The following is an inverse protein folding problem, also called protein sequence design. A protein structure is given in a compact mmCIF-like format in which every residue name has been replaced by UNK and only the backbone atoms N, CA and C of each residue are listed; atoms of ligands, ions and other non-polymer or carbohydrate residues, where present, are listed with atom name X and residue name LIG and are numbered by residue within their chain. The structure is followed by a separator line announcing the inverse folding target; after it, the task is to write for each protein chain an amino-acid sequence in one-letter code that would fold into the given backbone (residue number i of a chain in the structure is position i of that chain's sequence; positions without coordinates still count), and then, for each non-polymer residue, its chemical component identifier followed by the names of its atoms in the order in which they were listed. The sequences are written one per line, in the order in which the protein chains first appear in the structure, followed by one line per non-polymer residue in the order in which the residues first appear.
data_IF_651358423861
#
_entry.id   IF_651358423861
#
_cell.length_a   1.000
_cell.length_b   1.000
_cell.length_c   1.000
_cell.angle_alpha   90.00
_cell.angle_beta   90.00
_cell.angle_gamma   90.00
#
_symmetry.space_group_name_H-M   'P 1'
#
loop_
_entity.id
_entity.type
_entity.pdbx_description
1 polymer ?
#
# COMPACT_ATOMS: atom_id res chain seq x y z
N UNK A 1 11.43 27.23 56.57
CA UNK A 1 10.55 26.80 55.64
C UNK A 1 11.85 26.42 54.68
N UNK A 2 11.02 24.39 54.78
CA UNK A 2 11.57 23.47 53.69
C UNK A 2 11.10 23.45 51.97
N UNK A 3 11.83 23.76 51.10
CA UNK A 3 10.45 23.89 49.76
C UNK A 3 11.62 22.63 49.44
N UNK A 4 10.82 21.66 49.32
CA UNK A 4 10.85 20.35 48.70
C UNK A 4 11.12 20.03 47.03
N UNK A 5 12.71 19.55 46.70
CA UNK A 5 13.28 19.56 45.70
C UNK A 5 12.10 18.65 44.53
N UNK A 6 11.37 19.01 43.61
CA UNK A 6 10.42 18.92 42.90
C UNK A 6 11.09 18.17 41.22
N UNK A 7 12.16 18.20 41.36
CA UNK A 7 13.20 17.63 40.24
C UNK A 7 13.82 16.16 40.48
N UNK A 8 13.79 15.31 41.53
CA UNK A 8 14.41 14.29 41.89
C UNK A 8 13.64 12.72 41.72
N UNK A 9 11.95 12.62 40.55
CA UNK A 9 11.71 11.50 40.17
C UNK A 9 11.39 11.32 38.63
N UNK A 10 12.34 11.00 37.83
CA UNK A 10 12.03 10.55 36.61
C UNK A 10 13.15 9.63 35.89
N UNK A 11 14.07 9.03 36.62
CA UNK A 11 14.59 8.11 36.14
C UNK A 11 14.70 6.49 35.98
N UNK A 12 13.51 6.20 36.05
CA UNK A 12 13.40 4.58 36.48
C UNK A 12 11.85 4.53 35.15
N UNK A 13 12.55 4.85 34.12
CA UNK A 13 11.04 4.12 33.21
C UNK A 13 11.96 4.35 31.52
N UNK A 14 12.62 3.98 31.03
CA UNK A 14 13.38 3.62 30.03
C UNK A 14 13.74 2.25 29.96
N UNK A 15 12.93 1.29 30.35
CA UNK A 15 12.90 -0.08 30.04
C UNK A 15 12.57 -0.26 28.54
N UNK A 16 14.17 -0.10 27.60
CA UNK A 16 14.17 -0.34 26.24
C UNK A 16 13.59 -1.92 25.92
N UNK A 17 12.53 -2.64 25.73
CA UNK A 17 11.96 -3.76 25.27
C UNK A 17 13.57 -4.26 24.94
N UNK A 18 14.25 -5.24 24.69
CA UNK A 18 15.28 -5.87 23.92
C UNK A 18 14.86 -5.76 22.67
N UNK A 19 15.76 -4.45 21.67
CA UNK A 19 15.35 -4.56 20.18
C UNK A 19 16.51 -5.81 19.74
N UNK A 20 15.71 -6.70 19.66
CA UNK A 20 16.07 -7.92 18.82
C UNK A 20 16.65 -7.28 17.62
N UNK A 21 18.18 -7.34 18.22
CA UNK A 21 19.04 -6.90 16.59
C UNK A 21 19.32 -8.01 15.90
N UNK A 22 18.21 -8.84 15.46
CA UNK A 22 18.71 -9.84 14.43
C UNK A 22 17.70 -9.47 13.34
N UNK A 23 18.65 -9.27 12.27
CA UNK A 23 18.50 -8.55 10.61
C UNK A 23 17.31 -8.85 10.75
N UNK A 24 16.00 -8.26 10.08
CA UNK A 24 14.92 -8.94 10.00
C UNK A 24 14.82 -9.71 8.62
N UNK A 25 14.26 -11.20 8.46
CA UNK A 25 14.38 -12.17 7.68
C UNK A 25 12.95 -12.21 7.01
N UNK A 26 13.01 -12.74 6.22
CA UNK A 26 11.24 -12.90 5.30
C UNK A 26 10.43 -14.09 6.25
N UNK A 27 10.63 -14.67 7.11
CA UNK A 27 10.09 -15.42 7.70
C UNK A 27 9.86 -14.32 9.31
N UNK A 28 10.69 -13.81 9.74
CA UNK A 28 10.18 -12.64 10.80
C UNK A 28 9.32 -11.43 9.92
N UNK A 29 9.46 -11.08 8.91
CA UNK A 29 8.61 -10.22 8.57
C UNK A 29 7.18 -10.70 8.46
N UNK A 30 7.03 -11.86 7.96
CA UNK A 30 5.96 -12.41 7.74
C UNK A 30 4.82 -12.26 8.89
N UNK A 31 5.36 -13.22 10.09
CA UNK A 31 5.24 -13.33 11.14
C UNK A 31 4.67 -11.81 11.89
N UNK A 32 5.51 -10.61 11.41
CA UNK A 32 4.88 -9.11 12.48
C UNK A 32 3.95 -8.55 11.51
N UNK A 33 3.98 -9.18 10.33
CA UNK A 33 2.67 -8.89 9.46
C UNK A 33 1.37 -9.72 10.08
N UNK A 34 1.61 -11.11 10.49
CA UNK A 34 0.62 -11.73 11.22
C UNK A 34 0.43 -10.81 12.55
N UNK A 35 0.70 -10.04 13.21
CA UNK A 35 0.53 -9.60 14.55
C UNK A 35 0.26 -8.06 14.32
N UNK A 36 0.12 -7.50 13.22
CA UNK A 36 -0.04 -6.10 13.06
C UNK A 36 -0.81 -5.83 12.18
N UNK A 37 -1.36 -6.61 11.19
CA UNK A 37 -2.10 -6.73 9.93
C UNK A 37 -3.45 -7.44 10.16
N UNK A 38 -4.87 -6.54 9.73
CA UNK A 38 -5.95 -7.50 9.64
C UNK A 38 -6.22 -8.54 8.78
N UNK A 39 -5.52 -8.01 7.70
CA UNK A 39 -4.76 -8.95 6.26
C UNK A 39 -3.81 -9.05 5.67
N UNK A 40 -2.83 -10.28 6.83
CA UNK A 40 -1.90 -10.44 6.27
C UNK A 40 -1.13 -10.41 5.02
N UNK A 41 -1.97 -11.68 4.36
CA UNK A 41 -1.66 -12.01 3.06
C UNK A 41 -1.52 -11.09 2.46
N UNK A 42 -2.92 -9.54 2.20
CA UNK A 42 -2.94 -8.80 1.55
C UNK A 42 -2.15 -7.80 1.87
N UNK A 43 -2.01 -7.23 2.78
CA UNK A 43 -1.11 -6.41 3.19
C UNK A 43 0.60 -6.35 2.76
N UNK A 44 0.64 -8.27 2.94
CA UNK A 44 1.99 -8.77 1.95
C UNK A 44 2.32 -8.43 0.70
N UNK A 45 1.47 -8.67 -0.09
CA UNK A 45 1.04 -8.54 -1.32
C UNK A 45 1.03 -7.20 -1.72
N UNK A 46 0.58 -6.32 -1.17
CA UNK A 46 0.91 -4.51 -1.10
C UNK A 46 2.18 -4.17 -1.47
N UNK A 47 3.12 -4.67 0.30
CA UNK A 47 4.06 -3.92 0.20
C UNK A 47 4.94 -4.99 -1.19
N UNK A 48 4.78 -6.08 -1.18
CA UNK A 48 6.25 -6.60 -2.19
C UNK A 48 5.65 -5.61 -3.49
N UNK A 49 4.32 -5.07 -4.04
CA UNK A 49 4.35 -4.80 -5.56
C UNK A 49 4.69 -2.82 -4.78
N UNK A 50 4.63 -2.46 -3.88
CA UNK A 50 5.64 -1.41 -3.44
C UNK A 50 7.03 -1.50 -3.73
N UNK A 51 7.38 -2.26 -3.03
CA UNK A 51 8.85 -2.69 -3.31
C UNK A 51 9.38 -2.95 -4.56
N UNK A 52 9.00 -3.47 -5.81
CA UNK A 52 8.62 -3.75 -7.28
C UNK A 52 8.66 -2.35 -7.63
N UNK A 53 7.82 -1.36 -6.90
CA UNK A 53 7.49 -0.41 -7.90
C UNK A 53 8.67 0.79 -7.42
N UNK A 54 9.14 0.48 -6.41
CA UNK A 54 10.83 1.09 -5.63
C UNK A 54 11.72 0.99 -5.79
N UNK A 55 11.99 -0.16 -7.12
CA UNK A 55 13.22 -0.89 -7.54
C UNK A 55 14.21 -0.01 -7.88
N UNK A 56 13.74 0.85 -8.51
CA UNK A 56 14.50 1.99 -9.48
C UNK A 56 14.61 2.61 -9.05
N UNK A 57 13.33 3.70 -8.21
CA UNK A 57 13.60 5.08 -7.90
C UNK A 57 13.85 5.55 -6.19
N UNK A 58 13.77 3.82 -5.75
CA UNK A 58 13.98 4.26 -4.17
C UNK A 58 12.42 4.32 -3.61
N UNK A 59 11.23 4.27 -4.01
CA UNK A 59 10.45 5.23 -3.84
C UNK A 59 9.45 4.68 -4.86
N UNK A 60 7.89 3.76 -4.36
CA UNK A 60 6.50 4.08 -5.40
C UNK A 60 5.70 5.42 -5.33
N UNK A 61 5.67 5.78 -6.48
CA UNK A 61 4.70 7.06 -6.32
C UNK A 61 5.77 8.34 -6.56
N UNK A 62 5.00 9.64 -7.07
CA UNK A 62 3.45 9.33 -7.18
C UNK A 62 2.44 8.91 -8.00
N UNK A 63 3.50 8.65 -9.00
CA UNK A 63 2.98 7.47 -10.81
C UNK A 63 3.71 6.84 -10.23
N UNK A 64 2.83 5.32 -11.08
CA UNK A 64 3.87 4.39 -11.69
C UNK A 64 3.77 4.38 -12.92
N UNK A 65 4.66 3.92 -13.92
CA UNK A 65 4.75 3.68 -15.17
C UNK A 65 3.68 2.15 -15.46
N UNK A 66 2.59 2.39 -16.13
CA UNK A 66 2.39 0.95 -16.66
C UNK A 66 1.98 0.80 -17.95
N UNK A 67 2.80 0.35 -18.98
CA UNK A 67 3.19 0.02 -19.67
C UNK A 67 3.55 1.91 -20.64
N UNK A 68 2.48 2.06 -21.67
CA UNK A 68 2.63 3.80 -21.96
C UNK A 68 2.05 4.71 -20.95
N UNK A 69 1.29 4.48 -19.96
CA UNK A 69 0.78 5.11 -19.39
C UNK A 69 1.47 5.40 -17.68
N UNK A 70 1.09 6.61 -17.15
CA UNK A 70 1.44 6.99 -15.79
C UNK A 70 0.00 6.90 -14.93
N UNK A 71 -0.03 6.15 -14.20
CA UNK A 71 -1.15 5.76 -13.68
C UNK A 71 -0.58 6.49 -11.90
N UNK A 72 -1.45 6.85 -10.94
CA UNK A 72 -1.30 6.72 -9.63
C UNK A 72 -1.24 6.06 -9.02
N UNK A 73 -0.07 6.37 -8.01
CA UNK A 73 0.49 4.39 -7.56
C UNK A 73 -0.70 3.63 -6.52
N UNK A 74 -1.59 4.33 -6.21
CA UNK A 74 -2.63 3.89 -5.39
C UNK A 74 -3.57 3.07 -6.39
N UNK A 75 -4.41 3.78 -7.39
CA UNK A 75 -4.65 3.40 -8.45
C UNK A 75 -4.41 1.78 -8.96
N UNK A 76 -3.10 2.06 -9.43
CA UNK A 76 -1.69 1.07 -9.66
C UNK A 76 -1.75 -0.38 -9.06
N UNK A 77 -1.52 -0.26 -7.60
CA UNK A 77 -2.02 -1.01 -7.02
C UNK A 77 -3.04 -1.64 -6.82
N UNK A 78 -4.12 -0.71 -6.69
CA UNK A 78 -5.76 -1.36 -6.81
C UNK A 78 -5.81 -2.26 -8.23
N UNK A 79 -4.86 -2.05 -9.44
CA UNK A 79 -5.41 -2.58 -10.98
C UNK A 79 -4.41 -4.00 -10.42
N UNK A 80 -3.65 -4.17 -10.02
CA UNK A 80 -2.73 -5.02 -9.96
C UNK A 80 -2.99 -5.89 -8.37
N UNK A 81 -3.60 -5.49 -7.98
CA UNK A 81 -4.35 -6.60 -7.18
C UNK A 81 -5.67 -7.27 -7.20
N UNK A 82 -6.34 -6.43 -8.74
CA UNK A 82 -7.91 -6.99 -8.89
C UNK A 82 -7.54 -8.67 -9.42
N UNK A 83 -6.78 -8.78 -10.39
CA UNK A 83 -6.78 -10.26 -10.52
C UNK A 83 -6.95 -10.99 -9.18
N UNK A 84 -6.29 -11.36 -8.34
CA UNK A 84 -6.32 -11.99 -6.70
C UNK A 84 -7.93 -11.94 -6.32
N UNK A 85 -8.66 -10.54 -6.86
CA UNK A 85 -10.17 -10.30 -6.23
C UNK A 85 -11.02 -11.35 -7.54
N UNK A 86 -10.43 -11.72 -8.90
CA UNK A 86 -11.42 -11.88 -9.55
C UNK A 86 -11.98 -13.55 -9.41
N UNK A 87 -11.33 -14.32 -8.09
CA UNK A 87 -11.68 -15.34 -7.32
C UNK A 87 -13.02 -15.46 -6.49
N UNK A 88 -13.46 -13.90 -6.08
CA UNK A 88 -13.84 -13.73 -5.22
C UNK A 88 -15.61 -13.85 -5.49
N UNK A 89 -16.15 -14.92 -4.99
CA UNK A 89 -17.66 -14.71 -5.17
C UNK A 89 -18.22 -13.30 -5.05
N UNK A 90 -17.84 -12.39 -3.87
CA UNK A 90 -18.59 -11.51 -4.07
C UNK A 90 -18.47 -10.31 -5.71
N UNK A 91 -17.59 -10.89 -6.69
CA UNK A 91 -17.59 -10.25 -7.74
C UNK A 91 -19.51 -10.69 -9.01
N UNK A 92 -19.24 -11.55 -8.86
CA UNK A 92 -20.65 -12.32 -9.14
C UNK A 92 -22.13 -11.67 -8.53
N UNK A 93 -21.93 -11.32 -7.42
CA UNK A 93 -22.81 -10.52 -6.16
C UNK A 93 -22.75 -9.07 -6.75
N UNK A 94 -21.45 -8.50 -7.23
CA UNK A 94 -21.41 -7.10 -7.23
C UNK A 94 -22.14 -6.94 -9.15
N UNK A 95 -21.88 -7.79 -9.88
CA UNK A 95 -22.09 -8.05 -11.13
C UNK A 95 -23.83 -8.18 -10.92
N UNK A 96 -24.74 -9.16 -10.13
CA UNK A 96 -25.97 -9.05 -10.47
C UNK A 96 -26.74 -8.31 -9.91
N UNK A 97 -26.19 -7.36 -8.98
CA UNK A 97 -26.59 -5.80 -8.01
C UNK A 97 -26.54 -4.92 -8.99
N UNK A 98 -25.49 -4.65 -9.62
CA UNK A 98 -24.99 -3.90 -10.98
C UNK A 98 -26.26 -3.86 -12.17
N UNK A 99 -26.45 -5.14 -12.31
CA UNK A 99 -27.40 -5.53 -13.61
C UNK A 99 -29.14 -4.74 -12.90
N UNK A 100 -29.55 -5.56 -11.60
CA UNK A 100 -30.58 -4.72 -11.03
C UNK A 100 -30.56 -3.74 -11.04
N UNK A 101 -29.52 -2.73 -10.53
CA UNK A 101 -29.80 -1.16 -10.34
C UNK A 101 -29.82 -0.20 -11.43
N UNK A 102 -29.23 -0.55 -12.61
CA UNK A 102 -28.95 -0.16 -14.29
C UNK A 102 -30.84 -0.70 -14.81
N UNK A 103 -30.99 -1.56 -14.66
CA UNK A 103 -32.33 -1.86 -14.99
C UNK A 103 -33.46 -1.00 -13.87
N UNK A 104 -33.71 -0.55 -12.80
CA UNK A 104 -34.31 -0.01 -12.21
C UNK A 104 -34.37 0.98 -12.58
N UNK A 105 -32.94 1.76 -12.93
CA UNK A 105 -33.12 3.13 -12.95
C UNK A 105 -33.14 3.30 -15.25
N UNK A 106 -33.62 1.91 -16.07
CA UNK A 106 -33.75 2.14 -17.13
C UNK A 106 -32.61 2.53 -17.84
N UNK A 107 -31.54 2.21 -17.37
CA UNK A 107 -30.41 2.94 -17.61
C UNK A 107 -29.28 1.74 -18.88
N UNK A 108 -30.10 0.45 -18.75
CA UNK A 108 -29.44 -0.47 -19.49
C UNK A 108 -29.65 -0.37 -21.41
N UNK A 109 -28.79 -0.32 -21.64
CA UNK A 109 -29.46 -0.67 -23.36
C UNK A 109 -30.33 -1.75 -23.75
N UNK A 110 -31.08 -1.45 -24.93
CA UNK A 110 -31.96 -2.64 -25.47
C UNK A 110 -30.61 -3.17 -26.30
N UNK A 111 -29.73 -2.98 -26.36
CA UNK A 111 -28.57 -4.11 -27.40
C UNK A 111 -27.51 -4.79 -26.25
N UNK A 112 -27.73 -6.02 -26.18
CA UNK A 112 -27.47 -6.73 -25.50
C UNK A 112 -25.81 -6.74 -25.35
N UNK A 113 -25.01 -6.38 -26.41
CA UNK A 113 -23.15 -5.94 -26.39
C UNK A 113 -23.23 -4.57 -25.21
N UNK A 114 -24.11 -3.99 -25.81
CA UNK A 114 -23.46 -2.38 -24.98
C UNK A 114 -23.94 -2.27 -23.57
N UNK A 115 -24.99 -3.33 -23.22
CA UNK A 115 -25.51 -3.71 -21.81
C UNK A 115 -24.51 -4.19 -20.61
N UNK A 116 -23.81 -5.26 -21.87
CA UNK A 116 -22.80 -6.53 -21.03
C UNK A 116 -21.45 -5.21 -20.74
N UNK A 117 -21.18 -4.12 -21.92
CA UNK A 117 -19.94 -3.81 -21.62
C UNK A 117 -20.43 -1.92 -20.50
N UNK A 118 -21.35 -1.81 -20.36
CA UNK A 118 -21.76 -0.96 -19.42
C UNK A 118 -21.61 -1.54 -18.04
N UNK A 119 -22.37 -3.06 -17.87
CA UNK A 119 -22.63 -3.86 -16.44
C UNK A 119 -20.96 -3.46 -16.36
N UNK A 120 -20.32 -4.66 -17.18
CA UNK A 120 -18.42 -4.74 -17.25
C UNK A 120 -17.89 -3.51 -16.72
N UNK A 121 -18.21 -2.19 -16.88
CA UNK A 121 -17.35 -1.07 -16.98
C UNK A 121 -18.09 -0.65 -15.35
N UNK A 122 -18.83 -0.48 -15.33
CA UNK A 122 -19.37 -0.19 -13.46
C UNK A 122 -19.62 -1.30 -12.63
N UNK A 123 -19.09 -2.48 -12.78
CA UNK A 123 -18.53 -3.39 -12.22
C UNK A 123 -17.17 -3.09 -11.83
N UNK A 124 -15.94 -2.74 -12.66
CA UNK A 124 -14.74 -2.57 -12.66
C UNK A 124 -15.03 -1.23 -11.68
N UNK A 125 -15.49 -0.52 -12.05
CA UNK A 125 -15.62 1.09 -11.14
C UNK A 125 -16.04 0.73 -9.48
N UNK A 126 -16.73 0.00 -9.10
CA UNK A 126 -16.88 -0.08 -8.00
C UNK A 126 -15.93 -1.53 -7.08
N UNK A 127 -15.23 -2.07 -7.68
CA UNK A 127 -14.14 -2.82 -7.46
C UNK A 127 -13.10 -1.96 -7.39
N UNK A 128 -12.54 -1.06 -8.36
CA UNK A 128 -11.53 -0.07 -8.32
C UNK A 128 -11.81 0.81 -6.90
N UNK A 129 -13.19 1.41 -6.39
CA UNK A 129 -13.47 2.30 -5.56
C UNK A 129 -13.09 1.15 -3.75
N UNK A 130 -13.52 0.04 -3.79
CA UNK A 130 -13.53 -0.98 -3.14
C UNK A 130 -11.67 -1.32 -2.34
N UNK A 131 -11.45 -1.45 -3.69
CA UNK A 131 -10.09 -1.62 -3.91
C UNK A 131 -9.05 -0.14 -3.23
N UNK A 132 -9.36 0.58 -3.36
CA UNK A 132 -8.99 1.68 -2.82
C UNK A 132 -8.67 2.04 -1.40
N UNK A 133 -9.84 1.92 -0.71
CA UNK A 133 -9.90 1.66 0.48
C UNK A 133 -9.39 0.54 1.03
N UNK A 134 -9.18 -0.35 0.25
CA UNK A 134 -8.77 -1.76 1.11
C UNK A 134 -6.75 -1.50 1.19
N UNK A 135 -6.71 -0.82 0.11
CA UNK A 135 -5.34 -0.41 -0.18
C UNK A 135 -4.52 0.69 0.93
N UNK A 136 -5.53 1.27 1.00
CA UNK A 136 -5.07 2.41 1.63
C UNK A 136 -4.93 2.27 3.43
N UNK A 137 -5.99 1.11 3.72
CA UNK A 137 -6.16 0.27 5.56
C UNK A 137 -4.84 -0.05 5.28
N UNK A 138 -3.96 -1.19 4.57
CA UNK A 138 -2.99 -2.11 4.06
C UNK A 138 -1.96 -1.40 4.29
N UNK A 139 -2.01 -0.10 3.88
CA UNK A 139 -0.92 0.46 3.50
C UNK A 139 -0.80 1.75 4.65
N UNK A 140 -1.94 1.92 5.61
CA UNK A 140 -1.86 2.20 6.62
C UNK A 140 -1.33 1.54 8.19
N UNK A 141 -1.60 -0.23 8.01
CA UNK A 141 -1.33 -1.03 8.80
C UNK A 141 0.31 -1.00 8.80
N UNK A 142 0.81 -0.89 7.57
CA UNK A 142 2.15 -1.15 6.93
C UNK A 142 2.65 0.24 7.52
N UNK A 143 2.23 1.41 7.53
CA UNK A 143 3.07 2.27 8.11
C UNK A 143 3.13 1.83 9.75
N UNK A 144 1.78 1.84 10.23
CA UNK A 144 2.26 2.03 11.48
C UNK A 144 2.87 0.73 12.11
N UNK A 145 3.02 -0.56 11.26
CA UNK A 145 4.38 -1.66 11.70
C UNK A 145 5.74 -0.97 11.13
N UNK A 146 5.83 0.35 10.74
CA UNK A 146 7.40 0.90 10.32
C UNK A 146 7.79 0.16 9.05
N UNK A 147 7.23 -0.96 8.64
CA UNK A 147 7.44 -1.14 7.37
C UNK A 147 7.49 -0.25 5.94
N UNK A 148 6.98 0.54 5.63
CA UNK A 148 7.13 1.48 4.70
C UNK A 148 6.44 2.95 5.34
N UNK A 149 7.14 4.06 4.94
CA UNK A 149 7.19 5.57 5.34
C UNK A 149 6.11 6.15 3.58
N UNK A 150 4.88 7.16 4.21
CA UNK A 150 3.86 7.20 3.44
C UNK A 150 4.49 9.12 3.38
N UNK A 151 4.43 9.57 2.29
CA UNK A 151 4.57 11.30 2.25
C UNK A 151 3.83 11.42 1.25
N UNK A 152 3.24 12.94 0.86
CA UNK A 152 2.44 13.09 0.19
C UNK A 152 3.13 14.39 -0.69
N UNK A 153 2.85 14.15 -2.12
CA UNK A 153 3.48 14.94 -3.23
C UNK A 153 2.46 15.79 -3.48
N UNK A 154 2.58 16.98 -4.12
CA UNK A 154 1.86 17.96 -4.75
C UNK A 154 0.71 19.00 -3.62
N UNK A 155 0.95 20.09 -4.57
CA UNK A 155 0.89 20.90 -3.74
C UNK A 155 0.02 22.07 -4.13
N UNK A 156 -1.31 22.18 -3.78
CA UNK A 156 -2.13 23.02 -4.95
C UNK A 156 -2.88 24.29 -3.81
N UNK A 157 -2.58 25.64 -3.44
CA UNK A 157 -2.24 26.13 -3.19
C UNK A 157 -3.70 27.47 -2.71
N UNK A 158 -4.96 26.63 -3.66
CA UNK A 158 -5.95 27.33 -3.76
C UNK A 158 -7.06 26.50 -3.41
N UNK A 159 -7.38 25.56 -3.18
CA UNK A 159 -8.37 24.75 -3.16
C UNK A 159 -8.57 23.86 -1.39
N UNK A 160 -9.78 24.21 -1.04
CA UNK A 160 -10.57 24.56 0.24
C UNK A 160 -10.47 22.93 1.02
N UNK A 161 -10.42 22.34 -0.19
CA UNK A 161 -10.11 20.84 0.29
C UNK A 161 -8.45 20.44 -0.02
N UNK A 162 -7.79 20.79 1.10
CA UNK A 162 -6.20 21.12 0.95
C UNK A 162 -5.99 19.23 0.87
N UNK A 163 -6.86 17.86 0.88
CA UNK A 163 -6.22 16.88 0.70
C UNK A 163 -6.54 16.18 0.16
N UNK A 164 -7.28 16.28 -0.69
CA UNK A 164 -8.03 15.63 -1.63
C UNK A 164 -6.91 15.24 -3.02
N UNK A 165 -5.91 16.44 -3.38
CA UNK A 165 -5.00 15.98 -4.55
C UNK A 165 -4.11 15.81 -4.24
N UNK A 166 -3.40 15.50 -3.18
CA UNK A 166 -2.00 14.72 -2.98
C UNK A 166 -1.54 13.74 -3.10
N UNK A 167 -1.12 13.49 -4.13
CA UNK A 167 -0.70 12.20 -4.55
C UNK A 167 0.22 11.26 -3.54
N UNK A 168 -0.28 10.13 -3.16
CA UNK A 168 0.88 9.66 -2.13
C UNK A 168 1.93 9.12 -2.99
N UNK A 169 3.14 8.90 -2.09
CA UNK A 169 4.62 8.29 -2.15
C UNK A 169 5.16 7.21 -0.67
N UNK A 170 4.72 5.99 -1.45
CA UNK A 170 5.66 4.99 -0.42
C UNK A 170 7.20 4.53 -0.47
N UNK A 171 8.17 4.33 0.41
CA UNK A 171 8.85 4.32 0.68
C UNK A 171 9.10 3.17 1.75
N UNK A 172 9.79 2.29 0.85
CA UNK A 172 9.70 0.98 2.14
C UNK A 172 11.40 1.22 2.79
N UNK A 173 10.95 0.57 4.41
CA UNK A 173 12.16 0.53 4.68
C UNK A 173 13.57 -0.49 4.51
N UNK A 174 14.77 -0.18 4.67
CA UNK A 174 16.15 -0.73 4.40
C UNK A 174 16.11 -1.77 5.46
N UNK A 175 15.35 -2.11 6.16
CA UNK A 175 15.48 -3.35 6.50
C UNK A 175 14.36 -4.91 5.84
N UNK A 176 13.11 -3.58 5.54
CA UNK A 176 12.14 -4.59 4.45
C UNK A 176 12.86 -4.55 3.31
N UNK A 177 13.47 -3.93 2.79
CA UNK A 177 13.84 -3.77 1.38
C UNK A 177 14.76 -5.25 1.24
N UNK A 178 15.73 -5.50 2.64
CA UNK A 178 17.11 -6.41 2.34
C UNK A 178 16.30 -8.21 3.47
N UNK A 179 14.75 -8.07 3.73
CA UNK A 179 14.13 -9.02 4.34
C UNK A 179 13.63 -9.92 2.60
N UNK A 180 12.90 -8.93 1.67
CA UNK A 180 12.34 -8.90 0.68
C UNK A 180 13.58 -9.64 -1.10
N UNK A 181 14.48 -8.75 -0.95
CA UNK A 181 15.56 -9.24 -1.64
C UNK A 181 16.47 -9.65 -0.75
N UNK A 182 17.09 -10.88 0.04
CA UNK A 182 18.09 -10.82 0.36
C UNK A 182 19.47 -10.72 -0.71
N UNK A 183 19.07 -11.34 -1.59
CA UNK A 183 20.42 -11.70 -2.53
C UNK A 183 21.23 -10.32 -3.53
N UNK A 184 20.53 -9.21 -3.12
CA UNK A 184 21.03 -7.59 -3.48
C UNK A 184 21.81 -7.22 -2.62
N UNK A 185 22.27 -7.89 -1.41
CA UNK A 185 23.04 -7.35 -0.38
C UNK A 185 24.51 -7.06 -0.54
N UNK A 186 24.62 -8.78 -1.30
CA UNK A 186 25.88 -9.21 -1.22
C UNK A 186 26.68 -9.45 -2.69
N UNK A 187 26.59 -8.32 -3.57
CA UNK A 187 27.67 -8.10 -4.58
C UNK A 187 28.69 -7.06 -3.84
N UNK A 188 29.87 -7.34 -3.89
CA UNK A 188 31.25 -6.86 -3.29
C UNK A 188 31.72 -6.14 -4.55
N UNK A 189 31.60 -4.68 -4.02
CA UNK A 189 32.44 -4.01 -4.62
C UNK A 189 33.36 -4.04 -5.16
N UNK A 190 33.48 -3.75 -7.05
CA UNK A 190 35.03 -3.84 -7.45
C UNK A 190 35.69 -3.49 -6.78
N UNK A 191 36.81 -4.04 -6.43
CA UNK A 191 38.40 -3.73 -5.75
C UNK A 191 38.68 -3.09 -6.99
N UNK A 192 39.03 -1.48 -7.03
CA UNK A 192 40.00 -1.03 -8.18
C UNK A 192 41.33 -1.36 -7.61
N UNK A 193 41.73 -2.52 -8.75
CA UNK A 193 43.16 -2.86 -8.55
C UNK A 193 44.23 -1.18 -9.08
N UNK A 194 44.62 -0.42 -8.43
CA UNK A 194 45.21 0.27 -8.99
C UNK A 194 46.65 -0.02 -9.37
N UNK A 195 47.51 0.07 -10.52
CA UNK A 195 48.46 -0.81 -10.90
C UNK A 195 49.33 0.59 -11.55
#
# INVERSE_FOLDING_TARGET
MFQPDFFAASKDAQRAAPQDTRALDLPSLLERLTDVCERPRYSFMVLNLIAQASAQSGSAGPYVQDGDRLVPVRDWLCDALAPVARRDPRRLAIADKVRSELDQRRELPSDSDLAEKLIAAEVQRRIRLSGRTNVSRAVSELVKAGFVRRHYQGYRVDHQNRGAQRQAVYTITDEVRRALHPRAANTPSPTTASK
#
